data_IF_762071726090
#
_entry.id   IF_762071726090
#
_cell.length_a   1.000
_cell.length_b   1.000
_cell.length_c   1.000
_cell.angle_alpha   90.00
_cell.angle_beta   90.00
_cell.angle_gamma   90.00
#
_symmetry.space_group_name_H-M   'P 1'
#
loop_
_entity.id
_entity.type
_entity.pdbx_description
1 polymer ?
#
# COMPACT_ATOMS: atom_id res chain seq x y z
N UNK A 1 13.65 -11.07 -11.08
CA UNK A 1 12.24 -10.39 -10.29
C UNK A 1 11.75 -9.07 -11.57
N UNK A 2 12.72 -8.02 -11.10
CA UNK A 2 12.37 -6.51 -12.01
C UNK A 2 12.37 -7.08 -13.16
N UNK A 3 13.15 -7.76 -14.01
CA UNK A 3 13.60 -7.83 -15.21
C UNK A 3 12.02 -8.56 -16.22
N UNK A 4 11.88 -9.48 -15.37
CA UNK A 4 10.81 -10.24 -15.38
C UNK A 4 9.31 -9.70 -15.76
N UNK A 5 9.06 -9.03 -14.57
CA UNK A 5 7.53 -7.94 -14.12
C UNK A 5 8.00 -7.17 -15.29
N UNK A 6 8.60 -6.93 -15.57
CA UNK A 6 8.68 -5.78 -16.99
C UNK A 6 8.69 -6.45 -18.08
N UNK A 7 9.15 -7.37 -18.72
CA UNK A 7 9.06 -8.14 -19.70
C UNK A 7 7.22 -8.54 -19.74
N UNK A 8 6.75 -9.03 -18.65
CA UNK A 8 5.24 -9.30 -18.20
C UNK A 8 4.54 -7.87 -18.96
N UNK A 9 5.18 -7.16 -18.27
CA UNK A 9 4.21 -6.13 -18.52
C UNK A 9 3.98 -5.29 -19.68
N UNK A 10 5.30 -5.50 -20.84
CA UNK A 10 5.36 -4.98 -22.04
C UNK A 10 4.82 -5.91 -22.79
N UNK A 11 4.89 -7.20 -22.62
CA UNK A 11 3.99 -8.15 -23.29
C UNK A 11 2.56 -7.52 -23.36
N UNK A 12 2.10 -7.72 -22.16
CA UNK A 12 0.32 -7.28 -21.90
C UNK A 12 0.34 -5.65 -22.70
N UNK A 13 1.10 -5.08 -22.63
CA UNK A 13 1.21 -3.62 -23.28
C UNK A 13 0.80 -3.77 -24.86
N UNK A 14 1.84 -4.41 -25.32
CA UNK A 14 1.87 -4.87 -27.06
C UNK A 14 0.57 -5.66 -27.21
N UNK A 15 -0.36 -6.56 -26.20
CA UNK A 15 -1.38 -7.35 -26.35
C UNK A 15 -2.56 -6.23 -26.95
N UNK A 16 -2.82 -5.52 -25.76
CA UNK A 16 -3.75 -4.35 -25.58
C UNK A 16 -3.26 -3.50 -26.44
N UNK A 17 -1.95 -2.62 -27.24
CA UNK A 17 -2.42 -1.86 -28.21
C UNK A 17 -2.67 -2.75 -29.37
N UNK A 18 -1.99 -4.15 -29.79
CA UNK A 18 -2.89 -5.17 -30.83
C UNK A 18 -4.60 -5.39 -30.88
N UNK A 19 -4.99 -4.63 -30.41
CA UNK A 19 -6.42 -5.14 -29.76
C UNK A 19 -6.24 -6.47 -29.65
N UNK A 20 -5.70 -7.67 -28.76
CA UNK A 20 -5.75 -9.03 -28.33
C UNK A 20 -5.91 -8.80 -26.95
N UNK A 21 -7.30 -8.33 -26.56
CA UNK A 21 -7.43 -8.49 -25.32
C UNK A 21 -7.87 -9.81 -24.41
N UNK A 22 -7.92 -10.94 -25.08
CA UNK A 22 -8.07 -12.21 -24.38
C UNK A 22 -6.93 -12.55 -23.97
N UNK A 23 -5.98 -12.54 -25.05
CA UNK A 23 -4.60 -13.20 -24.83
C UNK A 23 -3.77 -11.68 -23.84
N UNK A 24 -4.38 -10.59 -23.58
CA UNK A 24 -3.54 -9.87 -21.98
C UNK A 24 -4.05 -10.33 -21.16
N UNK A 25 -5.44 -10.50 -21.22
CA UNK A 25 -5.97 -11.63 -19.95
C UNK A 25 -5.24 -12.55 -19.46
N UNK A 26 -5.10 -13.67 -20.38
CA UNK A 26 -4.74 -14.69 -20.15
C UNK A 26 -2.79 -14.48 -20.00
N UNK A 27 -2.15 -13.50 -20.38
CA UNK A 27 -0.72 -12.97 -19.80
C UNK A 27 -0.90 -12.70 -18.51
N UNK A 28 -2.20 -11.89 -18.24
CA UNK A 28 -2.42 -11.44 -16.65
C UNK A 28 -2.15 -12.45 -15.86
N UNK A 29 -3.05 -13.69 -16.17
CA UNK A 29 -3.66 -14.78 -15.41
C UNK A 29 -2.75 -15.54 -15.09
N UNK A 30 -1.28 -15.48 -15.97
CA UNK A 30 0.12 -16.35 -16.21
C UNK A 30 0.68 -15.97 -14.89
N UNK A 31 0.72 -14.70 -15.28
CA UNK A 31 1.35 -13.17 -13.89
C UNK A 31 1.02 -13.80 -12.55
N UNK A 32 -0.33 -13.85 -12.32
CA UNK A 32 -1.13 -14.35 -11.08
C UNK A 32 -0.46 -15.50 -10.54
N UNK A 33 -0.58 -16.70 -11.91
CA UNK A 33 -0.35 -17.94 -11.14
C UNK A 33 1.07 -18.03 -10.80
N UNK A 34 2.29 -17.23 -11.26
CA UNK A 34 3.48 -17.50 -11.57
C UNK A 34 4.17 -16.26 -10.11
N UNK A 35 3.64 -15.87 -9.95
CA UNK A 35 4.25 -14.87 -8.71
C UNK A 35 3.22 -14.67 -7.17
N UNK A 36 2.37 -16.20 -7.29
CA UNK A 36 1.56 -16.36 -6.35
C UNK A 36 0.04 -16.01 -6.45
N UNK A 37 -0.92 -17.28 -6.64
CA UNK A 37 -2.31 -16.10 -6.77
C UNK A 37 -2.53 -15.44 -5.05
N UNK A 38 -2.88 -14.12 -5.43
CA UNK A 38 -3.31 -13.20 -4.80
C UNK A 38 -4.79 -13.14 -4.70
N UNK A 39 -5.77 -14.49 -3.98
CA UNK A 39 -6.75 -14.80 -4.37
C UNK A 39 -7.02 -13.99 -2.26
N UNK A 40 -6.62 -13.42 -1.60
CA UNK A 40 -7.03 -12.98 -0.60
C UNK A 40 -7.99 -11.96 -0.54
N UNK A 41 -9.48 -12.14 -0.50
CA UNK A 41 -10.55 -11.26 -0.53
C UNK A 41 -10.67 -10.30 0.44
N UNK A 42 -9.92 -9.04 -0.08
CA UNK A 42 -9.83 -8.09 0.79
C UNK A 42 -11.36 -7.31 0.25
N UNK A 43 -12.53 -6.69 0.90
CA UNK A 43 -13.21 -6.56 0.59
C UNK A 43 -13.69 -5.48 1.66
N UNK A 44 -13.60 -3.94 1.59
CA UNK A 44 -13.76 -2.54 2.08
C UNK A 44 -14.94 -1.65 1.42
N UNK A 45 -15.22 -1.84 0.49
CA UNK A 45 -15.74 -1.09 -0.48
C UNK A 45 -15.46 -0.36 -1.65
N UNK A 46 -14.45 -0.31 -1.60
CA UNK A 46 -13.67 0.31 -3.05
C UNK A 46 -12.56 -0.83 -3.82
N UNK A 47 -12.78 -0.81 -4.94
CA UNK A 47 -12.19 -1.90 -5.43
C UNK A 47 -10.33 -2.06 -5.78
N UNK A 48 -10.02 -0.33 -5.97
CA UNK A 48 -8.34 -0.08 -5.45
C UNK A 48 -8.08 -0.52 -4.39
N UNK A 49 -8.89 0.15 -3.68
CA UNK A 49 -8.16 0.13 -1.73
C UNK A 49 -7.86 -1.79 -1.99
N UNK A 50 -9.03 -2.37 -2.12
CA UNK A 50 -9.37 -4.09 -2.21
C UNK A 50 -8.40 -4.39 -2.61
N UNK A 51 -7.56 -4.20 -3.99
CA UNK A 51 -6.64 -4.56 -4.63
C UNK A 51 -4.76 -3.99 -3.97
N UNK A 52 -5.02 -2.40 -3.22
CA UNK A 52 -3.57 -2.53 -2.62
C UNK A 52 -3.81 -3.68 -1.21
N UNK A 53 -4.69 -3.12 -0.67
CA UNK A 53 -4.85 -3.75 0.87
C UNK A 53 -4.33 -5.70 0.73
N UNK A 54 -4.76 -5.98 -0.37
CA UNK A 54 -4.56 -7.05 -0.77
C UNK A 54 -3.15 -7.74 -0.85
N UNK A 55 -2.23 -6.53 -1.99
CA UNK A 55 -1.36 -7.27 -2.25
C UNK A 55 -0.21 -7.40 -0.90
N UNK A 56 -0.45 -5.80 -0.07
CA UNK A 56 0.04 -5.70 1.23
C UNK A 56 -0.25 -6.97 2.59
N UNK A 57 -1.36 -7.89 2.19
CA UNK A 57 -1.76 -8.43 3.34
C UNK A 57 -1.13 -9.80 2.84
N UNK A 58 -0.68 -10.29 1.05
CA UNK A 58 -0.16 -11.27 0.43
C UNK A 58 1.57 -11.15 1.36
N UNK A 59 1.98 -9.88 0.90
CA UNK A 59 3.83 -9.42 1.53
C UNK A 59 3.68 -9.49 3.19
N UNK A 60 2.87 -9.52 3.33
CA UNK A 60 2.73 -9.46 5.41
C UNK A 60 2.93 -11.00 5.66
N UNK A 61 2.38 -11.72 4.51
CA UNK A 61 2.00 -13.15 4.61
C UNK A 61 3.33 -14.04 4.91
N UNK A 62 3.99 -13.68 3.58
CA UNK A 62 5.32 -14.25 3.00
C UNK A 62 6.28 -13.58 4.00
N UNK A 63 6.05 -12.64 4.84
CA UNK A 63 7.56 -12.57 5.37
C UNK A 63 6.51 -12.53 7.15
N UNK A 64 5.44 -13.55 7.27
CA UNK A 64 5.13 -13.73 8.41
C UNK A 64 4.80 -12.84 9.76
N UNK A 65 4.41 -11.46 9.13
CA UNK A 65 3.81 -10.39 10.11
C UNK A 65 2.41 -10.81 9.85
N UNK A 66 1.70 -10.34 11.19
CA UNK A 66 0.32 -10.11 11.31
C UNK A 66 0.02 -9.07 10.83
N UNK A 67 -1.37 -9.13 10.04
CA UNK A 67 -1.69 -7.18 9.25
C UNK A 67 -3.33 -7.57 9.69
N UNK A 68 -3.73 -6.33 9.73
CA UNK A 68 -4.58 -6.24 10.45
C UNK A 68 -5.12 -5.10 9.50
N UNK A 69 -6.33 -5.51 9.38
CA UNK A 69 -7.42 -3.93 9.04
C UNK A 69 -8.79 -3.90 9.50
N UNK A 70 -8.74 -2.50 9.42
CA UNK A 70 -10.71 -1.57 9.34
C UNK A 70 -10.38 -0.62 9.07
N UNK A 71 -11.46 -1.12 8.00
CA UNK A 71 -11.39 -0.42 6.58
C UNK A 71 -12.81 -0.70 6.16
N UNK A 72 -13.48 0.75 6.06
CA UNK A 72 -14.90 1.00 5.06
C UNK A 72 -15.03 2.28 4.15
N UNK A 73 -15.01 2.47 3.22
CA UNK A 73 -14.87 3.61 2.47
C UNK A 73 -16.66 3.24 1.25
N UNK A 74 -16.44 4.15 0.77
CA UNK A 74 -17.60 4.40 -0.54
C UNK A 74 -16.57 3.76 -1.80
N UNK A 75 -17.59 3.28 -2.73
CA UNK A 75 -16.90 3.08 -4.20
C UNK A 75 -15.86 4.26 -4.94
N UNK A 76 -16.77 5.42 -4.80
CA UNK A 76 -16.07 6.70 -5.41
C UNK A 76 -15.62 7.74 -3.92
N UNK A 77 -14.51 7.62 -4.19
CA UNK A 77 -13.54 8.42 -2.53
C UNK A 77 -13.16 9.67 -3.50
N UNK A 78 -13.31 10.25 -4.77
CA UNK A 78 -12.74 11.65 -4.75
C UNK A 78 -11.25 11.69 -5.40
N UNK A 79 -10.31 10.44 -5.15
CA UNK A 79 -9.02 10.37 -5.51
C UNK A 79 -9.11 9.65 -6.51
N UNK A 80 -7.82 10.29 -6.93
CA UNK A 80 -7.07 9.61 -8.39
C UNK A 80 -6.99 7.52 -7.77
N UNK A 81 -7.08 6.50 -8.47
CA UNK A 81 -6.43 5.61 -7.80
C UNK A 81 -5.01 5.29 -7.89
N UNK A 82 -4.34 6.20 -8.67
CA UNK A 82 -2.92 6.24 -8.92
C UNK A 82 -2.09 7.10 -7.64
N UNK A 83 -2.33 7.86 -7.04
CA UNK A 83 -2.46 8.61 -5.86
C UNK A 83 -2.56 7.70 -4.36
N UNK A 84 -3.85 7.13 -4.65
CA UNK A 84 -4.11 6.28 -3.93
C UNK A 84 -3.17 4.75 -3.47
N UNK A 85 -2.85 3.87 -4.77
CA UNK A 85 -1.36 3.73 -5.07
C UNK A 85 -0.25 3.95 -4.24
N UNK A 86 -0.05 5.16 -4.35
CA UNK A 86 1.21 6.05 -4.09
C UNK A 86 1.29 6.12 -2.49
N UNK A 87 -0.05 6.84 -1.98
CA UNK A 87 -0.04 6.96 -0.40
C UNK A 87 -0.01 5.81 -0.16
N UNK A 88 -0.89 5.06 -0.13
CA UNK A 88 -1.35 3.68 0.84
C UNK A 88 -0.38 2.44 0.27
N UNK A 89 0.36 2.40 -0.69
CA UNK A 89 1.30 1.47 -1.32
C UNK A 89 2.28 1.74 -0.43
N UNK A 90 3.09 3.09 -0.13
CA UNK A 90 4.55 3.08 -0.10
C UNK A 90 4.42 3.09 1.60
N UNK A 91 3.25 3.53 1.89
CA UNK A 91 2.83 3.41 3.48
C UNK A 91 3.49 2.17 4.22
N UNK A 92 2.31 0.59 3.63
CA UNK A 92 2.18 -0.43 3.62
C UNK A 92 3.80 -0.74 3.44
N UNK A 93 4.32 -0.77 2.25
CA UNK A 93 5.58 -1.16 2.10
C UNK A 93 6.69 -1.35 2.90
N UNK A 94 7.14 0.45 3.55
CA UNK A 94 7.52 1.10 4.52
C UNK A 94 7.49 -0.04 5.94
N UNK A 95 5.79 -0.21 6.25
CA UNK A 95 5.47 -0.88 7.31
C UNK A 95 6.00 -2.70 7.41
N UNK A 96 5.98 -3.16 6.39
CA UNK A 96 6.48 -3.95 6.27
C UNK A 96 8.05 -4.11 6.26
N UNK A 97 8.87 -3.54 5.62
CA UNK A 97 10.74 -3.10 5.56
C UNK A 97 10.74 -2.63 7.11
N UNK A 98 10.20 -2.23 8.05
CA UNK A 98 10.25 -1.82 9.30
C UNK A 98 10.19 -3.58 9.97
N UNK A 99 9.21 -3.45 9.92
CA UNK A 99 8.40 -4.93 11.04
C UNK A 99 9.80 -6.43 10.62
N UNK A 100 9.82 -6.83 9.20
CA UNK A 100 11.13 -6.84 8.74
C UNK A 100 11.84 -7.35 9.54
N UNK A 101 12.51 -6.13 10.22
CA UNK A 101 13.84 -5.98 10.81
C UNK A 101 13.98 -6.05 12.70
N UNK A 102 12.43 -6.49 12.69
CA UNK A 102 12.09 -6.23 14.27
C UNK A 102 12.17 -8.22 14.71
N UNK A 103 12.67 -7.78 15.90
CA UNK A 103 12.72 -9.08 16.84
C UNK A 103 11.18 -9.97 16.59
N UNK A 104 11.21 -11.47 16.59
CA UNK A 104 9.78 -11.94 16.63
C UNK A 104 9.20 -11.87 18.04
N UNK A 105 10.05 -11.65 18.92
CA UNK A 105 9.91 -11.97 20.53
C UNK A 105 9.19 -10.09 20.98
N UNK A 106 9.31 -9.28 19.78
CA UNK A 106 8.63 -7.57 19.60
C UNK A 106 7.58 -7.69 19.23
N UNK A 107 7.01 -8.94 18.57
CA UNK A 107 5.62 -9.08 18.26
C UNK A 107 5.00 -8.19 16.84
N UNK A 108 5.80 -8.26 15.82
CA UNK A 108 6.15 -7.24 15.09
C UNK A 108 4.71 -7.42 13.98
N UNK A 109 3.57 -6.42 13.68
CA UNK A 109 2.25 -6.28 13.46
C UNK A 109 2.33 -5.31 12.51
N UNK A 110 1.40 -4.84 11.64
CA UNK A 110 1.04 -4.41 10.86
C UNK A 110 -0.47 -3.80 10.58
N UNK A 111 -0.88 -2.61 11.05
CA UNK A 111 -2.57 -2.05 11.31
C UNK A 111 -2.80 -0.93 10.26
N UNK A 112 -3.99 -1.57 9.55
CA UNK A 112 -3.43 -0.29 8.57
C UNK A 112 -6.05 -0.18 8.76
N UNK A 113 -5.74 1.28 9.36
CA UNK A 113 -7.04 1.78 9.15
C UNK A 113 -8.00 2.75 8.32
N UNK A 114 -8.53 2.88 7.46
CA UNK A 114 -8.61 3.84 6.68
C UNK A 114 -10.10 4.11 6.96
N UNK A 115 -10.87 5.09 7.06
CA UNK A 115 -12.13 6.00 7.25
C UNK A 115 -12.65 6.85 6.44
N UNK A 116 -13.57 7.05 5.88
CA UNK A 116 -14.34 7.85 5.00
C UNK A 116 -15.48 9.04 6.03
N UNK A 117 -15.43 10.11 6.09
CA UNK A 117 -16.35 11.08 6.87
C UNK A 117 -16.66 12.39 5.48
N UNK A 118 -17.49 11.69 4.94
CA UNK A 118 -18.04 12.91 3.70
C UNK A 118 -17.27 12.52 2.67
N UNK A 119 -16.65 13.79 2.35
CA UNK A 119 -14.98 14.08 1.45
C UNK A 119 -13.92 13.40 2.00
N UNK A 120 -13.89 13.25 3.71
CA UNK A 120 -12.76 13.74 3.72
C UNK A 120 -12.43 12.05 3.67
N UNK A 121 -11.31 11.79 3.39
CA UNK A 121 -10.48 10.15 3.63
C UNK A 121 -9.61 9.76 4.62
N UNK A 122 -9.65 9.19 5.91
CA UNK A 122 -8.72 9.26 6.39
C UNK A 122 -7.77 7.75 6.46
N UNK A 123 -6.56 8.09 6.12
CA UNK A 123 -5.60 6.57 6.21
C UNK A 123 -4.61 6.75 7.27
N UNK A 124 -4.46 5.60 7.95
CA UNK A 124 -3.51 5.15 8.74
C UNK A 124 -3.05 4.08 9.21
N UNK A 125 -1.86 3.92 8.53
CA UNK A 125 -0.93 2.53 8.60
C UNK A 125 -0.05 2.84 9.90
N UNK A 126 0.05 1.58 11.27
CA UNK A 126 0.73 1.72 12.06
C UNK A 126 1.59 0.16 12.22
N UNK A 127 2.83 0.04 12.74
CA UNK A 127 3.63 -0.59 13.13
C UNK A 127 4.42 -1.09 14.01
N UNK A 128 4.91 -1.57 15.08
CA UNK A 128 6.08 -1.29 16.07
C UNK A 128 7.53 -1.04 14.96
N UNK A 129 8.12 0.35 15.71
CA UNK A 129 9.45 0.40 15.47
C UNK A 129 10.46 0.70 16.54
N UNK A 130 11.64 0.64 15.94
CA UNK A 130 12.93 0.23 16.65
C UNK A 130 13.57 0.83 17.65
N UNK A 131 12.99 2.13 17.76
CA UNK A 131 13.46 2.89 18.29
C UNK A 131 12.55 4.24 18.83
N UNK A 132 12.51 4.76 19.96
CA UNK A 132 11.80 6.04 20.71
C UNK A 132 12.28 7.15 19.83
N UNK A 133 12.93 7.46 18.60
CA UNK A 133 13.19 8.61 18.25
C UNK A 133 12.17 9.00 17.09
N UNK A 134 11.54 9.63 16.80
CA UNK A 134 10.87 10.73 16.04
C UNK A 134 11.82 10.57 14.41
N UNK A 135 11.13 10.67 13.74
CA UNK A 135 11.93 10.78 12.21
C UNK A 135 11.89 11.92 12.18
N UNK A 136 13.45 12.34 12.09
CA UNK A 136 13.98 13.94 11.80
C UNK A 136 13.17 14.39 10.74
N UNK A 137 12.14 15.45 10.69
CA UNK A 137 11.99 16.19 9.70
C UNK A 137 12.97 16.15 8.69
N UNK A 138 12.83 15.86 7.45
CA UNK A 138 13.85 16.14 6.44
C UNK A 138 15.01 14.83 6.43
N UNK A 139 15.38 14.01 6.79
CA UNK A 139 15.69 12.48 6.74
C UNK A 139 14.46 11.79 6.08
N UNK A 140 13.98 12.17 5.02
CA UNK A 140 12.83 11.15 4.19
C UNK A 140 13.94 10.09 3.39
N UNK A 141 14.39 9.01 4.12
CA UNK A 141 14.93 7.56 3.40
C UNK A 141 13.72 7.29 1.97
N UNK A 142 14.24 7.28 1.13
CA UNK A 142 13.76 6.86 -0.55
C UNK A 142 13.21 7.96 -0.99
N UNK A 143 12.73 7.38 -2.22
CA UNK A 143 11.68 7.95 -2.85
C UNK A 143 10.17 7.96 -2.54
N UNK A 144 9.60 6.91 -2.25
CA UNK A 144 8.53 6.95 -1.58
C UNK A 144 8.31 8.22 -1.01
N UNK A 145 8.69 8.65 -0.21
CA UNK A 145 8.04 9.63 0.63
C UNK A 145 8.13 11.01 -0.08
N UNK A 146 8.76 10.62 -0.79
CA UNK A 146 8.96 12.14 -1.99
C UNK A 146 7.75 12.28 -2.65
N UNK A 147 6.87 11.05 -3.14
CA UNK A 147 6.43 10.78 -3.93
C UNK A 147 5.07 11.15 -2.95
N UNK A 148 4.88 10.51 -2.21
CA UNK A 148 3.51 10.66 -1.11
C UNK A 148 3.25 12.22 -1.11
N UNK A 149 4.14 12.99 -0.41
CA UNK A 149 4.38 14.36 -0.51
C UNK A 149 3.79 15.27 -1.63
N UNK A 150 4.43 14.48 -3.14
CA UNK A 150 3.60 15.44 -3.98
C UNK A 150 1.92 15.16 -3.96
N UNK A 151 1.44 13.80 -3.77
CA UNK A 151 0.37 13.57 -4.07
C UNK A 151 -0.51 13.92 -3.04
N UNK A 152 0.10 14.65 -1.68
CA UNK A 152 -0.28 14.84 -0.82
C UNK A 152 -1.10 16.38 -0.91
N UNK A 153 0.60 17.27 -1.53
CA UNK A 153 -0.30 18.41 -2.15
C UNK A 153 -1.11 18.81 -2.89
N UNK A 154 -1.57 17.89 -3.80
CA UNK A 154 -2.81 17.57 -4.67
C UNK A 154 -4.38 17.82 -3.57
N UNK A 155 -4.42 17.67 -2.47
CA UNK A 155 -5.64 17.15 -1.66
C UNK A 155 -5.86 17.43 -0.65
N UNK A 156 -5.49 19.04 -0.10
CA UNK A 156 -4.96 19.91 0.74
C UNK A 156 -4.90 19.03 2.18
N UNK A 157 -3.89 18.29 1.99
CA UNK A 157 -3.42 17.08 3.08
C UNK A 157 -3.12 17.72 4.38
N UNK A 158 -3.63 16.89 5.49
CA UNK A 158 -2.68 16.72 6.54
C UNK A 158 -1.89 15.26 7.07
N UNK A 159 -0.50 15.71 6.61
CA UNK A 159 -0.09 14.31 6.71
C UNK A 159 0.88 14.23 8.39
N UNK A 160 0.61 13.44 9.32
CA UNK A 160 1.18 13.45 9.90
C UNK A 160 1.84 12.20 10.25
N UNK A 161 3.32 11.86 10.44
CA UNK A 161 4.27 10.56 11.06
C UNK A 161 4.77 11.13 11.97
N UNK A 162 4.57 10.06 13.07
CA UNK A 162 4.97 9.86 14.43
C UNK A 162 5.45 8.38 14.72
N UNK A 163 5.85 8.58 15.97
CA UNK A 163 6.06 7.53 16.77
C UNK A 163 5.20 7.32 18.60
N UNK A 164 4.57 6.54 18.82
CA UNK A 164 3.39 6.76 19.96
C UNK A 164 3.35 5.36 20.24
N UNK A 165 3.59 5.41 21.70
CA UNK A 165 3.61 4.07 22.68
C UNK A 165 4.78 2.96 21.61
N UNK A 166 5.78 3.34 21.10
CA UNK A 166 6.70 2.42 20.36
C UNK A 166 6.01 1.76 18.97
N UNK A 167 5.49 2.27 18.31
CA UNK A 167 4.32 2.28 17.28
C UNK A 167 5.06 3.20 16.28
N UNK A 168 5.42 3.17 15.09
CA UNK A 168 5.43 4.27 14.16
C UNK A 168 4.15 4.15 13.33
N UNK A 169 3.60 5.41 13.19
CA UNK A 169 1.93 5.67 12.37
C UNK A 169 2.69 6.79 11.17
N UNK A 170 1.84 6.47 10.25
CA UNK A 170 1.49 7.62 9.27
C UNK A 170 -0.01 7.76 8.85
N UNK A 171 -0.27 9.14 9.25
CA UNK A 171 -1.78 9.39 8.96
C UNK A 171 -1.70 10.28 8.07
N UNK A 172 -2.82 9.87 7.19
CA UNK A 172 -3.22 10.63 6.23
C UNK A 172 -4.73 11.24 5.83
N UNK A 173 -4.61 12.55 6.01
CA UNK A 173 -5.83 13.31 5.81
C UNK A 173 -6.23 13.80 4.11
N UNK A 174 -7.02 12.87 2.86
CA UNK A 174 -7.58 13.59 2.14
C UNK A 174 -8.80 14.04 1.83
N UNK A 175 -8.92 15.28 1.50
CA UNK A 175 -9.71 16.10 1.60
C UNK A 175 -10.42 16.55 0.04
#
# INVERSE_FOLDING_TARGET
MWHEIKKYLNTIHTLVDGGQNSAAVQCMDEVEQHFGGLTINVDVGNSIINSILSVGLHQAQENHIPFYIDAWVSADLGVLPQDLFIILGNAIDNAIEECCQIPVEQEPHIQVSIHQKGKMLAIKVENPCRSQSTPKPGKIHGYGLKNVQRCVDKYNVQQEFGVKNSDAYVNTYLD
#
